data_IF_476743497368
#
_entry.id   IF_476743497368
#
_cell.length_a   1.000
_cell.length_b   1.000
_cell.length_c   1.000
_cell.angle_alpha   90.00
_cell.angle_beta   90.00
_cell.angle_gamma   90.00
#
_symmetry.space_group_name_H-M   'P 1'
#
loop_
_entity.id
_entity.type
_entity.pdbx_description
1 polymer ?
#
# COMPACT_ATOMS: atom_id res chain seq x y z
N UNK A 1 -14.53 6.18 0.42
CA UNK A 1 -14.07 6.70 -1.06
C UNK A 1 -13.65 8.36 -1.38
N UNK A 2 -12.59 8.20 -2.45
CA UNK A 2 -12.01 9.42 -2.54
C UNK A 2 -12.92 10.15 -3.42
N UNK A 3 -11.96 11.75 -3.01
CA UNK A 3 -12.84 12.39 -3.67
C UNK A 3 -12.21 12.86 -5.34
N UNK A 4 -12.80 12.63 -5.96
CA UNK A 4 -12.30 12.03 -7.66
C UNK A 4 -11.50 13.78 -8.29
N UNK A 5 -12.39 14.83 -7.90
CA UNK A 5 -12.36 15.76 -8.07
C UNK A 5 -10.87 16.46 -7.50
N UNK A 6 -10.58 16.80 -6.61
CA UNK A 6 -9.27 16.67 -5.73
C UNK A 6 -8.19 15.52 -6.15
N UNK A 7 -8.35 14.58 -6.66
CA UNK A 7 -7.30 13.57 -7.27
C UNK A 7 -7.18 13.94 -8.71
N UNK A 8 -8.26 14.27 -9.55
CA UNK A 8 -7.87 14.40 -10.73
C UNK A 8 -7.22 15.78 -10.84
N UNK A 9 -7.49 16.76 -10.67
CA UNK A 9 -6.95 17.94 -10.43
C UNK A 9 -5.60 18.03 -10.13
N UNK A 10 -5.37 17.56 -8.99
CA UNK A 10 -3.64 17.59 -8.43
C UNK A 10 -2.87 16.58 -8.44
N UNK A 11 -3.32 15.29 -8.90
CA UNK A 11 -2.17 13.92 -9.17
C UNK A 11 -2.59 13.39 -10.85
N UNK A 12 -3.58 13.53 -11.30
CA UNK A 12 -3.80 12.96 -12.57
C UNK A 12 -3.46 13.78 -13.84
N UNK A 13 -4.43 14.81 -14.09
CA UNK A 13 -4.68 15.59 -14.83
C UNK A 13 -3.20 16.85 -15.35
N UNK A 14 -2.06 16.67 -14.47
CA UNK A 14 -1.12 17.18 -14.85
C UNK A 14 -0.13 16.51 -15.97
N UNK A 15 -0.21 14.71 -15.58
CA UNK A 15 0.08 13.88 -16.25
C UNK A 15 -0.33 14.38 -17.34
N UNK A 16 -1.77 14.14 -18.05
CA UNK A 16 -2.47 14.45 -19.00
C UNK A 16 -1.89 15.58 -19.91
N UNK A 17 -1.50 16.64 -18.80
CA UNK A 17 -0.99 18.21 -19.93
C UNK A 17 0.56 17.84 -20.66
N UNK A 18 0.89 16.77 -20.17
CA UNK A 18 2.46 16.52 -20.14
C UNK A 18 3.64 16.56 -19.21
N UNK A 19 3.15 17.06 -18.07
CA UNK A 19 4.27 16.72 -16.95
C UNK A 19 4.77 15.46 -17.17
N UNK A 20 6.04 15.11 -16.60
CA UNK A 20 6.64 13.91 -16.13
C UNK A 20 7.24 13.45 -15.41
N UNK A 21 7.33 14.55 -13.92
CA UNK A 21 7.82 14.45 -12.80
C UNK A 21 7.14 15.48 -11.73
N UNK A 22 6.68 14.15 -10.85
CA UNK A 22 5.77 14.93 -9.60
C UNK A 22 6.79 15.28 -8.45
N UNK A 23 7.18 15.86 -8.08
CA UNK A 23 7.82 16.74 -6.23
C UNK A 23 6.59 16.71 -5.45
N UNK A 24 6.52 16.26 -4.57
CA UNK A 24 5.77 16.21 -2.99
C UNK A 24 6.60 16.33 -2.08
N UNK A 25 6.34 17.10 -1.46
CA UNK A 25 6.71 17.56 0.51
C UNK A 25 5.31 17.33 0.82
N UNK A 26 5.64 16.44 1.78
CA UNK A 26 4.55 16.10 2.79
C UNK A 26 4.52 15.78 4.39
N UNK A 27 3.76 16.36 5.34
CA UNK A 27 4.26 15.90 6.78
C UNK A 27 4.11 14.67 7.15
N UNK A 28 2.82 14.20 6.56
CA UNK A 28 2.66 12.45 6.69
C UNK A 28 2.37 11.83 5.32
N UNK A 29 2.72 10.77 5.23
CA UNK A 29 2.49 9.96 3.48
C UNK A 29 2.18 8.53 4.22
N UNK A 30 1.57 7.75 2.98
CA UNK A 30 1.17 6.09 3.49
C UNK A 30 1.60 5.61 1.99
N UNK A 31 2.71 4.84 1.81
CA UNK A 31 2.67 4.06 0.87
C UNK A 31 1.68 3.02 0.31
N UNK A 32 0.74 3.01 1.14
CA UNK A 32 -0.74 2.32 0.22
C UNK A 32 -1.10 3.74 -0.97
N UNK A 33 -0.98 4.93 -0.50
CA UNK A 33 -1.15 5.73 -1.63
C UNK A 33 -0.11 6.51 -2.24
N UNK A 34 1.02 5.77 -3.07
CA UNK A 34 1.98 5.59 -3.67
C UNK A 34 1.33 4.32 -4.36
N UNK A 35 1.25 3.21 -3.77
CA UNK A 35 1.05 1.83 -4.30
C UNK A 35 -0.59 2.10 -5.58
N UNK A 36 -1.13 2.65 -4.83
CA UNK A 36 -2.69 3.48 -5.63
C UNK A 36 -2.17 4.42 -6.52
N UNK A 37 -1.54 5.42 -6.53
CA UNK A 37 -1.17 6.36 -7.33
C UNK A 37 -0.80 5.79 -8.65
N UNK A 38 0.51 4.97 -8.44
CA UNK A 38 1.04 4.25 -9.32
C UNK A 38 -0.07 3.32 -10.48
N UNK A 39 -0.60 2.84 -9.47
CA UNK A 39 -1.87 1.19 -10.33
C UNK A 39 -2.47 2.24 -10.80
N UNK A 40 -2.65 3.51 -10.75
CA UNK A 40 -3.90 4.55 -11.35
C UNK A 40 -3.23 5.16 -12.42
N UNK A 41 -2.30 5.28 -12.42
CA UNK A 41 -1.63 5.69 -13.64
C UNK A 41 -1.88 4.79 -14.89
N UNK A 42 -1.28 3.71 -14.77
CA UNK A 42 -1.28 2.29 -15.35
C UNK A 42 -2.52 1.66 -16.06
N UNK A 43 -3.48 2.12 -15.17
CA UNK A 43 -5.07 1.63 -15.11
C UNK A 43 -5.77 2.74 -15.94
N UNK A 44 -5.30 3.85 -16.23
CA UNK A 44 -5.78 4.90 -16.91
C UNK A 44 -4.98 5.01 -18.39
N UNK A 45 -3.97 4.47 -18.52
CA UNK A 45 -3.09 4.03 -19.94
C UNK A 45 -2.35 5.46 -20.10
N UNK A 46 -2.14 6.48 -18.83
CA UNK A 46 -1.13 7.44 -19.17
C UNK A 46 0.10 7.04 -18.90
N UNK A 47 1.27 7.53 -19.49
CA UNK A 47 2.26 7.63 -19.09
C UNK A 47 3.06 7.32 -18.08
N UNK A 48 4.17 6.53 -18.23
CA UNK A 48 5.07 6.89 -16.93
C UNK A 48 5.48 8.04 -16.69
N UNK A 49 5.58 8.45 -14.84
CA UNK A 49 6.21 9.46 -14.85
C UNK A 49 7.47 9.37 -13.82
N UNK A 50 8.13 10.55 -13.02
CA UNK A 50 9.11 10.01 -11.94
C UNK A 50 8.35 10.43 -10.82
N UNK A 51 8.23 10.07 -9.79
CA UNK A 51 7.86 10.24 -8.53
C UNK A 51 8.56 10.77 -7.00
N UNK A 52 8.94 11.59 -6.94
CA UNK A 52 9.85 11.84 -5.69
C UNK A 52 8.45 12.27 -4.39
N UNK A 53 8.70 11.79 -2.90
CA UNK A 53 8.21 12.04 -1.91
C UNK A 53 9.32 12.13 -1.36
N UNK A 54 9.16 13.57 -0.59
CA UNK A 54 9.69 13.65 0.87
C UNK A 54 8.55 13.76 1.71
N UNK A 55 9.15 13.13 3.15
CA UNK A 55 7.84 12.97 4.25
C UNK A 55 8.81 13.85 5.51
N UNK A 56 8.19 14.82 6.08
CA UNK A 56 8.57 15.53 6.46
C UNK A 56 8.48 15.59 8.73
N UNK A 57 7.96 14.86 8.85
CA UNK A 57 7.66 14.66 10.20
C UNK A 57 8.02 13.21 10.60
N UNK A 58 9.02 12.56 10.00
CA UNK A 58 9.57 11.06 10.22
C UNK A 58 10.35 10.85 11.41
N UNK A 59 11.18 12.37 11.37
CA UNK A 59 12.20 12.30 12.63
C UNK A 59 11.49 12.60 14.11
N UNK A 60 10.46 13.42 13.57
CA UNK A 60 9.75 14.16 14.90
C UNK A 60 8.55 13.68 15.79
N UNK A 61 7.86 13.30 14.73
CA UNK A 61 6.72 12.52 15.08
C UNK A 61 6.58 10.73 15.41
N UNK A 62 7.75 10.33 14.59
CA UNK A 62 8.22 9.08 14.15
C UNK A 62 7.17 8.55 12.93
N UNK A 63 7.34 7.28 12.89
CA UNK A 63 7.01 6.46 11.38
C UNK A 63 6.62 5.13 11.96
N UNK A 64 5.18 5.12 11.17
CA UNK A 64 4.83 3.41 11.51
C UNK A 64 5.85 2.97 10.78
N UNK A 65 6.51 1.58 11.01
CA UNK A 65 7.42 0.58 10.54
C UNK A 65 6.47 -0.24 9.19
N UNK A 66 5.25 -0.38 9.68
CA UNK A 66 4.53 -1.05 8.06
C UNK A 66 4.58 -0.07 6.83
N UNK A 67 4.49 1.57 7.52
CA UNK A 67 4.65 2.35 6.39
C UNK A 67 6.15 2.54 6.05
N UNK A 68 7.49 2.14 6.85
CA UNK A 68 8.81 2.81 6.45
C UNK A 68 9.21 1.65 5.50
N UNK A 69 8.76 0.21 5.83
CA UNK A 69 9.08 -0.95 5.31
C UNK A 69 8.24 -0.54 3.94
N UNK A 70 6.76 -0.36 3.85
CA UNK A 70 5.78 -0.38 2.42
C UNK A 70 6.06 0.75 1.68
N UNK A 71 7.55 1.94 1.78
CA UNK A 71 7.90 2.49 1.03
C UNK A 71 9.61 2.21 0.30
N UNK A 72 9.83 1.37 1.08
CA UNK A 72 11.18 0.39 0.70
C UNK A 72 10.36 -0.68 -0.31
N UNK A 73 9.84 -1.24 -0.04
CA UNK A 73 8.96 -2.18 -0.63
C UNK A 73 9.30 -1.60 -2.25
N UNK A 74 8.11 -0.74 -2.39
CA UNK A 74 7.92 0.28 -3.34
C UNK A 74 9.28 1.11 -3.91
N UNK A 75 9.63 1.58 -3.07
CA UNK A 75 11.30 1.75 -4.54
C UNK A 75 12.08 1.29 -4.51
N UNK A 76 12.30 -0.03 -3.85
CA UNK A 76 12.85 -1.39 -4.40
C UNK A 76 12.12 -1.93 -5.83
N UNK A 77 11.09 -2.15 -5.72
CA UNK A 77 10.29 -2.93 -6.67
C UNK A 77 9.85 -2.00 -8.24
N UNK A 78 11.19 -1.63 -8.64
CA UNK A 78 11.25 -1.20 -10.01
C UNK A 78 10.63 -1.86 -11.21
N UNK A 79 9.51 -1.74 -11.32
CA UNK A 79 8.95 -2.67 -12.73
C UNK A 79 8.67 -1.24 -13.94
N UNK A 80 9.48 -1.85 -15.08
CA UNK A 80 9.06 -0.45 -15.84
C UNK A 80 7.76 0.43 -16.82
N UNK A 81 7.31 -0.66 -16.32
CA UNK A 81 5.50 -0.81 -16.77
C UNK A 81 4.85 0.07 -16.20
N UNK A 82 4.84 0.46 -14.74
CA UNK A 82 5.00 1.51 -13.60
C UNK A 82 5.59 2.39 -13.96
N UNK A 83 5.25 3.96 -13.23
CA UNK A 83 6.28 4.67 -12.67
C UNK A 83 7.04 4.49 -11.45
N UNK A 84 8.21 5.37 -11.87
CA UNK A 84 9.14 5.02 -10.75
C UNK A 84 8.76 6.34 -9.83
N UNK A 85 8.91 5.66 -8.46
CA UNK A 85 9.05 5.89 -7.30
C UNK A 85 9.94 6.12 -6.02
N UNK A 86 9.96 7.04 -5.43
CA UNK A 86 11.44 7.54 -4.52
C UNK A 86 10.62 8.35 -3.52
N UNK A 87 11.25 7.97 -2.09
CA UNK A 87 10.69 8.08 -0.94
C UNK A 87 11.95 8.61 0.19
N UNK A 88 11.73 9.94 0.64
CA UNK A 88 12.96 10.73 1.22
C UNK A 88 12.46 11.24 2.91
N UNK A 89 12.60 11.01 3.98
CA UNK A 89 12.66 11.57 5.09
C UNK A 89 13.41 12.67 5.18
N UNK A 90 13.17 13.53 5.46
CA UNK A 90 13.41 14.98 6.52
C UNK A 90 14.22 13.90 7.86
N UNK A 91 15.64 14.16 7.69
CA UNK A 91 16.64 13.96 8.84
C UNK A 91 17.26 15.18 9.35
N UNK A 92 17.23 16.02 9.32
CA UNK A 92 17.68 17.33 9.96
C UNK A 92 17.37 18.43 9.89
N UNK A 93 17.37 19.23 10.48
CA UNK A 93 17.51 20.56 10.98
C UNK A 93 15.24 20.72 11.36
N UNK A 94 14.55 21.63 10.80
CA UNK A 94 13.48 21.73 11.70
C UNK A 94 12.29 20.56 10.66
N UNK A 95 11.00 20.11 11.15
CA UNK A 95 10.25 19.46 10.34
C UNK A 95 9.84 20.10 9.62
N UNK A 96 9.34 19.22 8.67
CA UNK A 96 8.44 19.93 7.33
C UNK A 96 6.91 19.42 7.77
N UNK A 97 5.97 20.30 8.00
CA UNK A 97 4.70 20.13 8.24
C UNK A 97 3.93 20.11 7.07
N UNK A 98 4.60 20.96 5.75
CA UNK A 98 4.07 21.65 4.45
C UNK A 98 3.75 20.23 3.42
N UNK A 99 2.54 20.68 3.05
CA UNK A 99 1.98 19.93 2.07
C UNK A 99 1.77 20.50 0.58
N UNK A 100 3.20 20.26 -0.17
CA UNK A 100 2.76 20.59 -1.36
C UNK A 100 2.88 19.71 -3.09
N UNK A 101 2.72 19.88 -4.11
CA UNK A 101 2.96 19.09 -4.77
C UNK A 101 3.24 19.99 -6.32
N UNK A 102 4.06 19.65 -6.58
CA UNK A 102 4.88 20.24 -7.73
C UNK A 102 4.72 19.49 -9.30
N UNK A 103 4.40 19.48 -10.14
CA UNK A 103 4.38 18.85 -11.45
C UNK A 103 5.69 19.92 -12.38
N UNK A 104 6.72 18.85 -12.63
CA UNK A 104 7.46 19.19 -13.66
C UNK A 104 6.92 18.71 -14.94
N UNK A 105 7.87 19.52 -16.42
CA UNK A 105 7.87 18.84 -17.66
C UNK A 105 9.32 19.24 -17.62
N UNK A 106 10.42 18.22 -18.56
CA UNK A 106 11.65 17.98 -18.55
C UNK A 106 12.65 19.24 -17.55
N UNK A 107 12.18 19.00 -15.81
CA UNK A 107 13.00 19.80 -14.98
C UNK A 107 12.12 21.52 -14.73
N UNK A 108 11.18 21.44 -15.94
CA UNK A 108 10.38 23.17 -15.35
C UNK A 108 9.31 22.93 -14.66
N UNK A 109 9.35 23.41 -13.70
CA UNK A 109 8.03 23.43 -12.82
C UNK A 109 6.78 24.35 -13.44
N UNK A 110 5.87 24.01 -13.93
CA UNK A 110 4.56 23.78 -14.98
C UNK A 110 3.55 24.43 -13.93
N UNK A 111 3.46 23.54 -13.09
CA UNK A 111 2.20 23.49 -12.41
C UNK A 111 1.98 23.06 -10.79
N UNK A 112 1.87 23.82 -9.45
CA UNK A 112 2.00 23.71 -8.17
C UNK A 112 0.46 23.81 -7.31
N UNK A 113 0.50 23.01 -6.32
CA UNK A 113 -0.73 22.90 -5.32
C UNK A 113 0.06 23.04 -4.08
N UNK A 114 -0.69 23.54 -2.89
CA UNK A 114 -0.24 23.61 -1.47
C UNK A 114 -1.87 23.65 -1.15
N UNK A 115 -1.54 22.89 0.39
CA UNK A 115 -2.99 22.89 1.28
C UNK A 115 -3.11 22.27 2.30
N UNK A 116 -4.40 21.54 2.73
CA UNK A 116 -4.07 20.28 4.05
C UNK A 116 -3.82 19.17 3.78
N UNK A 117 -4.45 18.21 2.19
CA UNK A 117 -4.00 16.77 1.90
C UNK A 117 -2.99 16.73 1.91
N UNK A 118 -2.34 15.70 2.98
CA UNK A 118 -1.15 14.95 3.26
C UNK A 118 -1.39 14.12 2.20
N UNK A 119 -0.10 13.57 1.75
CA UNK A 119 0.09 11.91 0.56
C UNK A 119 -0.17 10.81 1.01
N UNK A 120 -1.44 10.55 1.43
CA UNK A 120 -2.25 9.59 2.12
C UNK A 120 -3.76 9.19 1.62
N UNK A 121 -3.71 8.36 1.13
CA UNK A 121 -5.83 7.94 0.77
C UNK A 121 -6.70 8.58 1.80
N UNK A 122 -6.36 9.00 3.26
CA UNK A 122 -7.32 9.87 3.73
C UNK A 122 -7.06 11.45 3.22
N UNK A 123 -6.33 11.95 3.12
CA UNK A 123 -5.79 13.34 2.71
C UNK A 123 -6.42 13.62 1.01
N UNK A 124 -7.18 12.70 0.46
CA UNK A 124 -7.62 12.36 -0.86
C UNK A 124 -9.18 11.41 -0.70
N UNK A 125 -9.24 11.56 0.60
CA UNK A 125 -10.98 11.09 0.57
C UNK A 125 -12.14 12.30 0.61
N UNK A 126 -13.11 11.36 0.35
CA UNK A 126 -14.41 12.13 1.10
C UNK A 126 -14.77 12.01 2.88
N UNK A 127 -13.97 11.48 3.31
CA UNK A 127 -13.93 11.31 5.10
C UNK A 127 -12.82 12.38 5.44
N UNK A 128 -12.31 13.28 4.62
CA UNK A 128 -11.69 14.44 5.24
C UNK A 128 -12.05 15.60 3.94
N UNK A 129 -12.41 16.67 5.01
CA UNK A 129 -12.65 18.15 4.20
C UNK A 129 -11.21 18.85 3.99
N UNK A 130 -10.89 18.19 2.90
CA UNK A 130 -9.10 18.87 2.68
C UNK A 130 -9.15 20.06 1.66
N UNK A 131 -8.65 20.86 1.70
CA UNK A 131 -8.42 22.15 0.82
C UNK A 131 -7.31 22.23 0.37
N UNK A 132 -7.06 22.39 -0.79
CA UNK A 132 -5.71 22.38 -2.17
C UNK A 132 -5.88 23.93 -2.99
N UNK A 133 -4.81 24.51 -3.23
CA UNK A 133 -4.73 25.61 -4.29
C UNK A 133 -3.87 25.58 -5.02
N UNK A 134 -3.87 26.17 -6.04
CA UNK A 134 -2.53 26.54 -7.12
C UNK A 134 -1.66 27.09 -6.56
N UNK A 135 -0.55 27.06 -6.57
CA UNK A 135 0.22 28.14 -5.93
C UNK A 135 1.25 28.20 -6.38
N UNK A 136 2.03 29.05 -6.82
CA UNK A 136 3.46 29.59 -8.01
C UNK A 136 4.40 28.31 -7.89
N UNK A 137 4.46 27.87 -9.20
CA UNK A 137 5.33 26.73 -9.71
C UNK A 137 6.90 26.92 -9.63
N UNK A 138 7.53 27.93 -9.77
CA UNK A 138 9.10 28.20 -9.12
C UNK A 138 9.06 28.44 -7.75
N UNK A 139 8.27 29.21 -6.81
CA UNK A 139 8.68 29.17 -5.46
C UNK A 139 8.20 27.93 -4.80
N UNK A 140 7.50 27.13 -5.34
CA UNK A 140 7.09 25.87 -4.45
C UNK A 140 8.43 24.99 -5.24
N UNK A 141 9.16 25.05 -6.02
CA UNK A 141 10.46 24.33 -6.61
C UNK A 141 11.41 24.64 -5.65
N UNK A 142 11.61 25.93 -5.68
CA UNK A 142 12.66 26.83 -4.69
C UNK A 142 12.66 26.18 -3.27
N UNK A 143 11.06 26.46 -2.96
CA UNK A 143 11.03 25.40 -1.29
C UNK A 143 11.76 24.38 -1.18
N UNK A 144 11.12 23.63 -2.23
CA UNK A 144 11.43 21.41 -2.88
C UNK A 144 13.20 21.62 -2.38
N UNK A 145 13.72 22.14 -3.34
CA UNK A 145 15.17 22.30 -3.53
C UNK A 145 15.94 22.66 -2.05
N UNK A 146 15.26 23.49 -1.14
CA UNK A 146 15.96 24.12 -0.03
C UNK A 146 15.79 22.82 1.15
N UNK A 147 14.94 21.79 0.63
CA UNK A 147 14.83 20.68 1.67
C UNK A 147 16.00 19.63 1.12
N UNK A 148 16.72 19.35 0.37
CA UNK A 148 17.38 18.71 -0.21
C UNK A 148 18.99 18.42 0.55
N UNK A 149 18.87 19.41 1.01
CA UNK A 149 20.48 18.66 1.79
C UNK A 149 20.16 17.99 2.75
N UNK A 150 18.55 17.96 3.67
CA UNK A 150 17.99 17.54 5.02
C UNK A 150 17.57 16.19 4.72
N UNK A 151 17.14 15.64 3.70
CA UNK A 151 16.91 14.59 3.32
C UNK A 151 17.75 13.16 3.21
N UNK A 152 17.29 11.99 3.15
CA UNK A 152 17.89 11.07 3.39
C UNK A 152 16.94 9.86 2.57
N UNK A 153 17.16 8.89 1.63
CA UNK A 153 16.60 7.75 1.01
C UNK A 153 15.49 6.84 1.82
N UNK A 154 14.37 6.31 2.01
CA UNK A 154 13.87 5.38 2.95
C UNK A 154 14.53 4.21 2.53
N UNK A 155 15.35 3.84 1.63
CA UNK A 155 15.94 2.77 1.74
C UNK A 155 17.46 2.57 1.68
N UNK A 156 18.33 3.85 2.38
CA UNK A 156 19.74 4.23 2.76
C UNK A 156 19.79 3.20 3.57
N UNK A 157 21.10 2.85 3.61
CA UNK A 157 21.25 1.53 5.12
C UNK A 157 21.31 1.94 6.44
N UNK A 158 21.25 3.18 6.47
CA UNK A 158 21.62 3.89 8.19
C UNK A 158 19.95 4.88 8.06
N UNK A 159 19.44 4.73 7.01
CA UNK A 159 17.86 5.49 7.30
C UNK A 159 17.59 5.45 9.12
N UNK A 160 17.07 3.75 9.60
CA UNK A 160 16.83 3.72 10.29
C UNK A 160 17.27 4.38 12.10
N UNK A 161 18.63 4.57 11.80
CA UNK A 161 19.22 5.65 12.57
C UNK A 161 19.07 7.08 12.94
N UNK A 162 18.26 7.83 11.94
CA UNK A 162 17.96 9.02 11.70
C UNK A 162 16.59 9.14 11.51
N UNK A 163 15.44 8.38 12.18
CA UNK A 163 14.28 8.46 12.19
C UNK A 163 13.56 7.82 13.39
N UNK A 164 12.55 8.07 13.83
CA UNK A 164 12.16 7.24 15.13
C UNK A 164 10.68 6.51 14.42
N UNK A 165 11.36 4.72 15.04
CA UNK A 165 10.21 4.07 13.87
C UNK A 165 9.14 3.54 15.22
N UNK A 166 7.57 3.70 15.18
CA UNK A 166 6.64 2.92 16.01
C UNK A 166 6.03 2.00 15.50
N UNK A 167 5.20 1.27 16.08
CA UNK A 167 4.61 0.34 16.24
C UNK A 167 3.57 0.83 15.33
N UNK A 168 2.83 -0.31 14.71
CA UNK A 168 1.54 0.64 13.76
C UNK A 168 0.32 0.36 14.36
N UNK A 169 0.45 -0.48 15.53
CA UNK A 169 -1.14 -0.61 16.23
C UNK A 169 -0.13 -0.68 17.61
N UNK A 170 -0.57 -0.53 19.00
CA UNK A 170 -0.55 -1.00 20.03
C UNK A 170 -0.46 -2.46 20.15
N UNK A 171 -1.24 -2.99 20.26
CA UNK A 171 -1.10 -4.74 19.97
C UNK A 171 -0.59 -5.21 19.07
N UNK A 172 0.74 -4.59 18.58
CA UNK A 172 1.92 -5.03 17.52
C UNK A 172 2.73 -4.47 18.40
N UNK A 173 2.79 -3.86 19.80
CA UNK A 173 3.93 -3.43 20.90
C UNK A 173 4.63 -4.60 21.38
N UNK A 174 3.36 -5.44 21.46
CA UNK A 174 3.67 -6.70 22.42
C UNK A 174 4.40 -7.80 21.50
N UNK A 175 4.76 -7.65 20.32
CA UNK A 175 4.99 -8.70 19.31
C UNK A 175 6.64 -8.31 19.89
N UNK A 176 7.20 -7.40 20.21
CA UNK A 176 8.89 -6.84 20.01
C UNK A 176 9.20 -7.77 21.39
N UNK A 177 8.38 -8.31 22.37
CA UNK A 177 8.46 -9.64 23.43
C UNK A 177 9.04 -11.00 23.21
N UNK A 178 8.59 -11.35 21.67
CA UNK A 178 8.48 -12.40 21.10
C UNK A 178 7.17 -13.53 21.99
N UNK A 179 6.21 -12.66 22.26
CA UNK A 179 4.62 -13.48 22.62
C UNK A 179 3.82 -13.64 21.34
N UNK A 180 2.62 -14.18 21.30
CA UNK A 180 1.74 -14.21 20.58
C UNK A 180 1.13 -13.05 20.63
N UNK A 181 0.84 -12.72 19.19
CA UNK A 181 -0.35 -11.73 19.61
C UNK A 181 -1.61 -11.90 19.89
N UNK A 182 -1.94 -11.37 21.07
CA UNK A 182 -3.24 -11.65 21.40
C UNK A 182 -4.22 -10.51 21.36
N UNK A 183 -4.96 -10.64 20.25
CA UNK A 183 -6.15 -9.77 19.57
C UNK A 183 -6.98 -9.79 20.51
N UNK A 184 -7.68 -8.99 21.62
CA UNK A 184 -8.99 -8.91 22.52
C UNK A 184 -9.85 -9.21 22.02
N UNK A 185 -11.19 -9.65 22.25
CA UNK A 185 -12.03 -9.63 21.89
C UNK A 185 -12.70 -8.47 21.09
N UNK A 186 -12.01 -7.14 20.93
CA UNK A 186 -13.05 -6.00 21.01
C UNK A 186 -12.56 -5.18 19.60
N UNK A 187 -11.47 -5.93 19.05
CA UNK A 187 -10.79 -5.93 17.65
C UNK A 187 -11.74 -6.50 16.84
N UNK A 188 -12.07 -5.86 15.32
CA UNK A 188 -12.89 -6.59 14.62
C UNK A 188 -12.03 -7.10 13.31
N UNK A 189 -12.68 -8.46 13.66
CA UNK A 189 -12.16 -9.07 12.77
C UNK A 189 -12.88 -10.47 11.71
N UNK A 190 -12.48 -10.90 10.62
CA UNK A 190 -13.03 -11.56 9.95
C UNK A 190 -12.14 -12.96 9.64
N UNK A 191 -13.08 -13.81 8.99
CA UNK A 191 -12.36 -14.95 8.82
C UNK A 191 -12.96 -15.55 7.38
N UNK A 192 -11.72 -15.49 6.67
CA UNK A 192 -11.71 -15.75 4.96
C UNK A 192 -11.49 -17.27 4.55
N UNK A 193 -12.32 -18.23 4.16
CA UNK A 193 -12.06 -19.55 4.04
C UNK A 193 -10.91 -19.58 2.34
N UNK A 194 -10.12 -20.15 2.74
CA UNK A 194 -9.49 -20.49 1.11
C UNK A 194 -10.25 -21.25 0.38
N UNK A 195 -10.96 -22.28 0.59
CA UNK A 195 -11.45 -23.25 -0.07
C UNK A 195 -13.09 -23.15 -0.16
N UNK A 196 -13.34 -23.49 -1.59
CA UNK A 196 -14.94 -23.29 -1.85
C UNK A 196 -15.74 -23.78 -1.01
N UNK A 197 -16.51 -23.06 -0.97
CA UNK A 197 -17.40 -23.13 -0.18
C UNK A 197 -18.90 -24.86 -0.23
N UNK A 198 -18.63 -24.72 -1.73
CA UNK A 198 -19.60 -26.03 -1.66
C UNK A 198 -18.87 -26.86 -2.47
N UNK A 199 -17.66 -27.59 -2.59
CA UNK A 199 -17.06 -28.78 -2.51
C UNK A 199 -16.04 -29.00 -1.23
N UNK A 200 -16.07 -28.32 -0.62
CA UNK A 200 -14.88 -28.46 0.72
C UNK A 200 -13.53 -28.47 -0.22
N UNK A 201 -13.30 -28.07 -1.45
CA UNK A 201 -11.91 -28.43 -1.98
C UNK A 201 -11.21 -26.95 -2.56
N UNK A 202 -10.15 -27.04 -2.48
CA UNK A 202 -9.42 -25.71 -3.59
C UNK A 202 -9.67 -25.58 -4.36
N UNK A 203 -10.13 -24.47 -5.27
CA UNK A 203 -11.04 -24.25 -6.67
C UNK A 203 -9.75 -24.82 -7.59
N UNK A 204 -10.11 -25.31 -8.79
CA UNK A 204 -8.94 -25.64 -9.80
C UNK A 204 -8.40 -24.37 -10.21
N UNK A 205 -8.95 -23.40 -10.65
CA UNK A 205 -8.65 -22.34 -11.03
C UNK A 205 -9.36 -20.79 -10.51
N UNK A 206 -9.17 -20.62 -9.73
CA UNK A 206 -9.44 -19.57 -8.64
C UNK A 206 -9.18 -19.45 -7.26
N UNK A 207 -9.38 -18.62 -6.54
CA UNK A 207 -8.62 -18.34 -5.23
C UNK A 207 -7.17 -18.52 -5.63
N UNK A 208 -6.57 -18.75 -4.88
CA UNK A 208 -4.89 -19.78 -4.50
C UNK A 208 -4.52 -20.09 -5.74
N UNK A 209 -5.60 -20.98 -6.39
CA UNK A 209 -4.99 -21.57 -8.03
C UNK A 209 -5.48 -20.64 -9.22
N UNK A 210 -5.69 -19.26 -9.03
CA UNK A 210 -6.03 -18.54 -10.02
C UNK A 210 -5.23 -18.32 -11.14
N UNK A 211 -4.05 -18.64 -11.29
CA UNK A 211 -2.62 -18.21 -12.04
C UNK A 211 -2.68 -19.75 -13.12
N UNK A 212 -3.18 -20.86 -12.32
CA UNK A 212 -3.28 -21.93 -12.94
C UNK A 212 -4.21 -22.44 -14.51
N UNK A 213 -4.38 -21.35 -14.93
CA UNK A 213 -5.14 -21.50 -16.38
C UNK A 213 -4.44 -21.14 -17.55
N UNK A 214 -3.88 -21.63 -18.84
CA UNK A 214 -3.42 -21.58 -19.61
C UNK A 214 -3.26 -20.53 -19.75
N UNK A 215 -1.77 -19.59 -20.35
CA UNK A 215 -1.27 -18.15 -20.78
C UNK A 215 -1.56 -17.25 -19.58
N UNK A 216 -1.48 -17.91 -18.24
CA UNK A 216 -1.09 -16.80 -16.94
C UNK A 216 -0.24 -17.01 -16.12
N UNK A 217 0.11 -16.42 -16.16
CA UNK A 217 1.82 -16.58 -14.92
C UNK A 217 1.10 -17.20 -13.64
N UNK A 218 1.31 -18.47 -13.38
CA UNK A 218 0.86 -19.39 -12.30
C UNK A 218 1.11 -19.11 -10.81
N UNK A 219 1.50 -18.01 -10.34
CA UNK A 219 1.65 -17.46 -8.67
C UNK A 219 0.28 -16.30 -8.50
N UNK A 220 -0.40 -15.94 -9.65
CA UNK A 220 -1.30 -14.87 -9.01
C UNK A 220 -2.59 -15.61 -8.31
N UNK A 221 -3.03 -14.98 -7.84
CA UNK A 221 -3.93 -15.83 -6.58
C UNK A 221 -4.71 -14.84 -6.31
N UNK A 222 -5.41 -14.74 -5.62
CA UNK A 222 -6.68 -14.19 -4.33
C UNK A 222 -7.33 -14.46 -3.32
N UNK A 223 -7.55 -13.89 -2.34
CA UNK A 223 -8.72 -14.30 -1.04
C UNK A 223 -9.35 -14.40 -1.50
N UNK A 224 -10.83 -14.96 -1.69
CA UNK A 224 -12.00 -14.90 -1.76
C UNK A 224 -12.64 -14.42 -0.26
N UNK A 225 -13.52 -13.54 -1.14
CA UNK A 225 -14.34 -12.61 -0.12
C UNK A 225 -15.77 -13.07 -0.07
N UNK A 226 -16.87 -13.16 1.09
CA UNK A 226 -17.92 -13.62 0.44
C UNK A 226 -18.79 -12.58 0.71
N UNK A 227 -19.77 -12.14 -0.15
CA UNK A 227 -20.30 -11.02 -0.31
C UNK A 227 -21.24 -10.28 0.58
N UNK A 228 -21.37 -11.03 1.93
CA UNK A 228 -21.99 -10.86 2.86
C UNK A 228 -20.35 -9.71 3.89
N UNK A 229 -19.44 -10.28 3.55
CA UNK A 229 -17.82 -9.66 4.10
C UNK A 229 -17.90 -8.26 3.40
N UNK A 230 -17.46 -8.32 1.84
CA UNK A 230 -17.40 -7.57 1.18
C UNK A 230 -18.47 -6.14 1.08
N UNK A 231 -20.07 -6.36 1.97
CA UNK A 231 -20.96 -5.54 2.01
C UNK A 231 -20.67 -5.22 3.28
N UNK A 232 -19.99 -5.58 4.43
CA UNK A 232 -20.22 -5.27 5.91
C UNK A 232 -19.47 -3.81 6.22
N UNK A 233 -18.49 -3.58 5.55
CA UNK A 233 -17.58 -2.45 5.67
C UNK A 233 -16.39 -2.62 6.49
N UNK A 234 -16.31 -4.34 6.87
CA UNK A 234 -14.83 -4.40 6.85
C UNK A 234 -13.90 -3.82 6.35
N UNK A 235 -13.60 -4.12 5.28
CA UNK A 235 -12.43 -4.27 4.34
C UNK A 235 -13.00 -2.52 3.56
N UNK A 236 -11.37 -1.80 2.92
CA UNK A 236 -11.99 -0.95 2.18
C UNK A 236 -12.24 -1.16 0.66
N UNK A 237 -13.43 -0.69 -0.05
CA UNK A 237 -13.69 -1.03 -1.01
C UNK A 237 -13.71 0.34 -2.01
N UNK A 238 -13.28 0.36 -3.34
CA UNK A 238 -13.53 1.21 -4.59
C UNK A 238 -12.30 1.51 -4.91
N UNK A 239 -11.31 0.38 -4.87
CA UNK A 239 -9.82 0.20 -5.22
C UNK A 239 -8.94 0.95 -4.24
N UNK A 240 -9.55 1.50 -3.19
CA UNK A 240 -8.69 1.86 -2.25
C UNK A 240 -7.54 0.32 -2.00
N UNK A 241 -6.51 0.97 -1.63
CA UNK A 241 -4.96 0.12 -1.03
C UNK A 241 -5.35 -0.06 0.39
N UNK A 242 -4.82 -1.19 1.06
CA UNK A 242 -4.54 -1.25 2.56
C UNK A 242 -3.41 -2.51 2.90
N UNK A 243 -2.40 -1.34 3.67
CA UNK A 243 -1.15 -3.20 4.48
C UNK A 243 -1.83 -3.83 5.29
N UNK A 244 -1.06 -4.76 4.81
CA UNK A 244 -1.53 -5.70 5.74
C UNK A 244 -0.06 -5.86 6.41
N UNK A 245 0.04 -6.80 7.68
CA UNK A 245 1.27 -7.13 8.61
C UNK A 245 0.75 -8.34 8.72
N UNK A 246 0.88 -9.92 8.18
CA UNK A 246 1.24 -11.22 8.25
C UNK A 246 1.71 -11.64 9.98
N UNK A 247 1.59 -12.81 9.79
CA UNK A 247 1.66 -13.34 11.12
C UNK A 247 3.59 -13.93 11.30
N UNK A 248 3.70 -13.98 10.14
CA UNK A 248 4.78 -14.20 9.63
C UNK A 248 6.11 -12.78 9.35
N UNK A 249 5.33 -11.90 9.85
CA UNK A 249 6.12 -9.98 9.39
C UNK A 249 6.75 -10.16 8.28
N UNK A 250 5.89 -10.22 7.70
CA UNK A 250 5.51 -9.99 6.03
C UNK A 250 4.55 -8.70 5.83
N UNK A 251 5.20 -7.71 5.16
CA UNK A 251 4.14 -6.17 4.81
C UNK A 251 3.55 -6.47 3.06
N UNK A 252 2.45 -6.71 3.42
CA UNK A 252 1.67 -6.83 1.97
C UNK A 252 1.02 -5.94 1.75
N UNK A 253 0.62 -4.98 0.52
CA UNK A 253 -0.38 -3.94 -0.04
C UNK A 253 -1.58 -4.74 -0.77
N UNK A 254 -2.61 -4.79 -0.08
CA UNK A 254 -4.08 -5.26 -0.87
C UNK A 254 -4.61 -4.25 -1.11
N UNK A 255 -5.76 -4.93 -2.12
CA UNK A 255 -7.02 -4.38 -2.07
C UNK A 255 -7.76 -5.12 -2.64
N UNK A 256 -9.35 -4.88 -2.71
CA UNK A 256 -10.71 -5.72 -2.63
C UNK A 256 -10.70 -5.46 -4.05
N UNK A 257 -11.06 -6.11 -5.66
CA UNK A 257 -11.41 -6.17 -7.20
C UNK A 257 -12.17 -7.22 -6.82
N UNK A 258 -12.45 -6.99 -8.75
CA UNK A 258 -13.47 -8.31 -9.72
C UNK A 258 -14.72 -7.45 -9.09
N UNK A 259 -15.69 -8.22 -10.16
CA UNK A 259 -17.23 -7.82 -9.86
C UNK A 259 -17.67 -8.43 -8.75
N UNK A 260 -18.71 -7.68 -7.78
CA UNK A 260 -19.11 -7.91 -6.66
C UNK A 260 -18.07 -7.99 -5.64
N UNK A 261 -16.90 -7.60 -5.63
CA UNK A 261 -15.44 -7.14 -4.25
C UNK A 261 -15.41 -8.59 -3.83
N UNK A 262 -15.27 -9.63 -4.52
CA UNK A 262 -15.28 -11.11 -4.27
C UNK A 262 -13.54 -11.30 -4.14
N UNK A 263 -13.18 -10.74 -4.33
CA UNK A 263 -11.19 -10.79 -4.27
C UNK A 263 -10.40 -9.94 -3.70
N UNK A 264 -9.94 -10.19 -2.75
CA UNK A 264 -8.53 -9.36 -2.16
C UNK A 264 -7.09 -10.14 -2.75
N UNK A 265 -6.76 -8.94 -3.75
CA UNK A 265 -5.13 -9.19 -4.33
C UNK A 265 -4.33 -8.13 -3.93
N UNK A 266 -2.84 -8.19 -3.93
CA UNK A 266 -1.90 -7.41 -4.54
C UNK A 266 -2.19 -6.77 -5.90
N UNK A 267 -1.94 -5.32 -5.92
CA UNK A 267 -2.43 -4.19 -6.79
C UNK A 267 -1.56 -4.50 -7.56
N UNK A 268 -0.23 -4.08 -7.52
CA UNK A 268 1.11 -3.65 -8.62
C UNK A 268 1.32 -5.24 -9.29
N UNK A 269 1.28 -6.37 -8.46
CA UNK A 269 1.76 -7.36 -8.82
C UNK A 269 0.84 -8.47 -7.98
N UNK A 270 0.21 -9.61 -9.13
CA UNK A 270 -1.00 -10.25 -8.49
C UNK A 270 -0.39 -11.58 -7.78
N UNK A 271 0.92 -11.83 -8.37
CA UNK A 271 1.51 -12.97 -8.15
C UNK A 271 2.12 -13.11 -6.97
N UNK A 272 2.47 -11.86 -5.59
CA UNK A 272 3.35 -11.85 -4.72
C UNK A 272 2.51 -12.58 -3.90
N UNK A 273 1.06 -12.28 -3.50
CA UNK A 273 0.10 -13.08 -2.43
C UNK A 273 -0.09 -14.49 -2.65
N UNK A 274 0.15 -15.11 -4.08
CA UNK A 274 0.13 -16.31 -4.26
C UNK A 274 1.80 -16.73 -4.02
N UNK A 275 2.64 -15.89 -4.41
CA UNK A 275 4.16 -16.70 -4.12
C UNK A 275 4.44 -16.93 -2.67
N UNK A 276 3.62 -15.94 -1.45
CA UNK A 276 3.61 -15.81 -0.06
C UNK A 276 2.39 -17.01 0.11
N UNK A 277 1.26 -17.15 -0.08
CA UNK A 277 0.90 -18.59 0.89
C UNK A 277 1.41 -19.73 0.21
N UNK A 278 2.24 -19.93 -1.44
CA UNK A 278 2.68 -20.97 -1.92
C UNK A 278 4.15 -21.41 -0.59
N UNK A 279 5.19 -20.23 -0.32
CA UNK A 279 5.83 -20.34 0.57
C UNK A 279 5.71 -20.65 2.05
N UNK A 280 4.99 -20.36 2.28
CA UNK A 280 3.64 -20.48 3.94
C UNK A 280 3.48 -22.01 3.69
N UNK A 281 2.93 -22.65 2.66
CA UNK A 281 2.83 -24.00 2.59
C UNK A 281 3.84 -25.12 2.08
N UNK A 282 5.70 -24.42 1.77
CA UNK A 282 6.22 -24.94 1.43
C UNK A 282 6.50 -25.76 0.09
N UNK A 283 5.31 -24.72 -0.36
CA UNK A 283 5.20 -25.37 -2.15
C UNK A 283 6.23 -24.34 -3.01
N UNK A 284 6.49 -24.74 -4.00
CA UNK A 284 7.15 -24.03 -5.45
C UNK A 284 6.53 -22.91 -5.81
N UNK A 285 7.26 -22.01 -6.25
CA UNK A 285 6.61 -21.21 -7.20
C UNK A 285 5.51 -21.49 -8.63
N UNK A 286 4.64 -21.24 -8.36
CA UNK A 286 3.90 -21.99 -9.78
C UNK A 286 3.05 -23.14 -9.35
N UNK A 287 3.67 -23.46 -8.10
CA UNK A 287 2.38 -25.02 -7.95
C UNK A 287 1.21 -25.25 -7.33
N UNK A 288 0.59 -25.51 -7.99
CA UNK A 288 -1.05 -26.24 -7.56
C UNK A 288 -0.71 -26.65 -6.15
N UNK A 289 -2.24 -25.31 -5.71
CA UNK A 289 -2.79 -25.62 -3.70
C UNK A 289 -3.41 -26.27 -3.91
N UNK A 290 -3.33 -27.81 -3.55
CA UNK A 290 -4.63 -28.73 -3.00
C UNK A 290 -4.72 -28.36 -1.78
N UNK A 291 -6.03 -29.19 -1.26
CA UNK A 291 -6.63 -29.11 0.21
C UNK A 291 -5.87 -29.61 1.07
N UNK A 292 -5.01 -31.22 0.55
CA UNK A 292 -4.04 -31.49 1.55
C UNK A 292 -2.83 -30.57 1.70
N UNK A 293 -2.45 -29.99 1.05
CA UNK A 293 -1.36 -28.87 1.72
C UNK A 293 -1.83 -27.77 2.49
N UNK A 294 -3.32 -27.55 2.58
CA UNK A 294 -3.55 -26.49 3.35
C UNK A 294 -3.88 -27.53 4.70
N UNK A 295 -4.02 -28.62 4.45
CA UNK A 295 -4.92 -29.60 5.90
C UNK A 295 -3.49 -29.82 6.44
N UNK A 296 -2.20 -30.51 5.64
CA UNK A 296 -0.86 -30.68 5.99
C UNK A 296 0.17 -29.58 6.93
N UNK A 297 -0.78 -28.05 6.42
CA UNK A 297 -0.19 -27.16 7.12
C UNK A 297 -0.47 -26.84 8.38
N UNK A 298 -1.96 -27.37 8.59
CA UNK A 298 -2.87 -27.02 10.14
C UNK A 298 -3.40 -26.29 9.80
N UNK A 299 -4.19 -25.01 8.81
CA UNK A 299 -5.33 -24.68 8.38
C UNK A 299 -5.79 -24.08 6.83
N UNK A 300 -7.16 -24.13 6.91
CA UNK A 300 -7.81 -23.68 5.37
C UNK A 300 -8.45 -22.34 5.52
N UNK A 301 -8.15 -21.63 6.22
CA UNK A 301 -8.64 -19.88 6.06
C UNK A 301 -7.45 -19.03 6.73
N UNK A 302 -7.94 -17.44 6.58
CA UNK A 302 -6.62 -16.85 7.14
C UNK A 302 -7.81 -15.79 7.47
N UNK A 303 -7.57 -15.05 8.80
CA UNK A 303 -8.46 -14.34 9.83
C UNK A 303 -7.49 -12.92 9.90
N UNK A 304 -8.27 -11.81 9.44
CA UNK A 304 -8.08 -10.54 9.30
C UNK A 304 -8.65 -9.77 10.32
N UNK A 305 -7.93 -8.99 10.72
CA UNK A 305 -8.04 -8.15 12.23
C UNK A 305 -7.84 -6.86 11.66
N UNK A 306 -9.04 -5.78 11.83
CA UNK A 306 -8.87 -4.54 11.17
C UNK A 306 -8.28 -3.16 12.45
N UNK A 307 -6.62 -2.65 12.16
CA UNK A 307 -6.48 -1.81 13.03
C UNK A 307 -6.52 -0.63 13.04
N UNK A 308 -6.90 0.05 11.75
CA UNK A 308 -7.69 0.89 11.58
C UNK A 308 -8.31 0.82 10.04
N UNK A 309 -8.61 2.28 9.60
CA UNK A 309 -8.90 1.93 7.59
C UNK A 309 -8.16 1.90 6.79
N UNK A 310 -6.56 2.04 6.79
CA UNK A 310 -5.75 1.84 6.03
C UNK A 310 -5.03 0.39 6.73
N UNK A 311 -4.74 -0.25 7.86
CA UNK A 311 -3.62 -1.15 8.12
C UNK A 311 -4.73 -2.26 8.82
N UNK A 312 -4.30 -3.43 8.68
CA UNK A 312 -4.90 -5.01 9.16
C UNK A 312 -3.88 -5.77 9.59
N UNK A 313 -3.92 -6.75 10.05
CA UNK A 313 -3.36 -7.94 10.21
C UNK A 313 -3.76 -9.01 9.82
N UNK A 314 -3.37 -10.09 9.35
CA UNK A 314 -3.52 -11.05 8.60
C UNK A 314 -2.97 -12.77 9.30
N UNK A 315 -3.75 -13.11 9.61
CA UNK A 315 -2.67 -14.21 10.75
C UNK A 315 -3.52 -15.89 9.26
N UNK A 316 -2.64 -16.27 9.33
CA UNK A 316 -2.28 -17.44 8.43
C UNK A 316 -2.19 -18.78 9.79
N UNK A 317 -1.54 -18.57 11.00
CA UNK A 317 -0.83 -19.49 11.61
C UNK A 317 -1.26 -20.62 11.76
N UNK A 318 -0.80 -22.11 11.88
CA UNK A 318 -0.99 -22.86 11.83
C UNK A 318 -2.21 -23.14 13.20
N UNK A 319 -3.09 -24.15 13.08
CA UNK A 319 -4.01 -24.21 14.37
C UNK A 319 -3.23 -25.10 15.59
#
# INVERSE_FOLDING_TARGET
>A
MFNQDLINRILIEPIRKGANRLLIVSGYASHTMASWHLKRIKELGLPTIDIELIVGMALYDGLKEDIHQGFKDIHENNDDIYSNFQCQYIIEHAPVHSKIYIWLDNDLPIEAYTGSANYSQAGFSLGRREYMTPCEPYLAFQYYNGLICDVMFCNHNEIEDYIMLRASHPVLENEIENSAIIFDDSIENVTLSLLDSKTGETHRHSGLNWGQRNGREPNQAYIPVPSRIARSGFFPLEKRHFSVLTDDHKNLVLRVQQQGDKAITTPMNNSLIGEYFRNRLGLNNGQFVTRQHLEDYGRTDVTFYKLDEEQFYMDFSPH
#
